data_IF_780695157244
#
_entry.id   IF_780695157244
#
_cell.length_a   1.000
_cell.length_b   1.000
_cell.length_c   1.000
_cell.angle_alpha   90.00
_cell.angle_beta   90.00
_cell.angle_gamma   90.00
#
_symmetry.space_group_name_H-M   'P 1'
#
loop_
_entity.id
_entity.type
_entity.pdbx_description
1 polymer ?
#
# COMPACT_ATOMS: atom_id res chain seq x y z
N UNK A 1 -7.35 -3.50 20.21
CA UNK A 1 -7.95 -2.94 18.67
C UNK A 1 -8.13 -1.40 19.00
N UNK A 2 -8.30 -0.72 18.27
CA UNK A 2 -8.62 1.00 18.43
C UNK A 2 -10.22 1.24 17.88
N UNK A 3 -10.90 1.68 18.68
CA UNK A 3 -11.97 2.13 18.74
C UNK A 3 -11.90 3.24 18.07
N UNK A 4 -12.89 3.75 17.06
CA UNK A 4 -13.36 5.22 16.96
C UNK A 4 -13.92 5.79 18.17
N UNK A 5 -13.50 6.94 18.31
CA UNK A 5 -14.07 7.60 19.71
C UNK A 5 -14.69 9.20 19.15
N UNK A 6 -15.76 9.31 18.64
CA UNK A 6 -16.09 10.77 17.78
C UNK A 6 -15.52 11.81 19.19
N UNK A 7 -15.24 12.93 18.47
CA UNK A 7 -14.70 14.18 18.93
C UNK A 7 -13.19 13.77 19.52
N UNK A 8 -12.07 12.66 19.42
CA UNK A 8 -11.23 12.36 19.59
C UNK A 8 -10.34 12.00 18.41
N UNK A 9 -9.38 12.60 17.88
CA UNK A 9 -8.83 12.72 17.04
C UNK A 9 -7.55 11.91 17.11
N UNK A 10 -7.09 10.76 16.44
CA UNK A 10 -5.87 9.69 16.48
C UNK A 10 -5.13 10.33 15.58
N UNK A 11 -3.79 11.24 15.86
CA UNK A 11 -2.86 11.40 14.74
C UNK A 11 -2.27 10.09 13.85
N UNK A 12 -2.30 9.44 14.71
CA UNK A 12 -2.07 8.06 14.02
C UNK A 12 -2.34 6.49 14.26
N UNK A 13 -3.51 6.70 13.29
CA UNK A 13 -4.73 5.69 13.71
C UNK A 13 -4.42 4.45 13.40
N UNK A 14 -4.74 3.12 13.98
CA UNK A 14 -4.36 1.77 13.81
C UNK A 14 -4.04 1.52 12.54
N UNK A 15 -5.07 1.50 11.70
CA UNK A 15 -4.86 0.95 9.86
C UNK A 15 -3.52 1.89 9.54
N UNK A 16 -3.95 3.32 9.46
CA UNK A 16 -2.70 3.88 9.06
C UNK A 16 -1.84 3.43 9.64
N UNK A 17 -1.29 3.08 10.80
CA UNK A 17 0.04 3.09 11.86
C UNK A 17 0.51 1.55 10.92
N UNK A 18 -0.22 0.53 10.74
CA UNK A 18 0.09 -0.89 10.31
C UNK A 18 0.49 -0.82 8.68
N UNK A 19 -0.02 -0.11 7.93
CA UNK A 19 -0.21 0.56 6.77
C UNK A 19 1.31 1.01 6.74
N UNK A 20 1.56 2.02 7.01
CA UNK A 20 3.10 2.71 7.29
C UNK A 20 4.07 1.86 7.58
N UNK A 21 4.34 0.87 8.59
CA UNK A 21 4.90 0.14 9.20
C UNK A 21 5.39 -0.85 8.07
N UNK A 22 4.11 -1.81 7.69
CA UNK A 22 3.83 -2.63 6.28
C UNK A 22 4.91 -2.22 4.93
N UNK A 23 4.33 -0.83 4.76
CA UNK A 23 5.07 -0.40 3.65
C UNK A 23 6.74 -0.33 3.89
N UNK A 24 7.33 0.34 5.10
CA UNK A 24 8.18 0.39 4.92
C UNK A 24 8.83 -0.84 5.32
N UNK A 25 8.38 -1.97 6.12
CA UNK A 25 8.67 -3.12 6.06
C UNK A 25 8.84 -3.76 5.19
N UNK A 26 8.09 -3.65 3.95
CA UNK A 26 8.36 -4.36 2.58
C UNK A 26 9.53 -3.41 1.93
N UNK A 27 9.29 -2.14 2.15
CA UNK A 27 10.60 -1.54 0.80
C UNK A 27 12.15 -2.12 1.45
N UNK A 28 12.34 -2.06 2.53
CA UNK A 28 13.57 -2.30 3.37
C UNK A 28 13.79 -3.67 2.94
N UNK A 29 12.98 -4.64 2.62
CA UNK A 29 13.03 -6.20 2.30
C UNK A 29 13.61 -5.94 0.50
N UNK A 30 12.64 -4.86 -0.06
CA UNK A 30 13.14 -4.43 -1.44
C UNK A 30 14.21 -4.55 -1.78
N UNK A 31 15.05 -3.93 -1.09
CA UNK A 31 16.40 -3.27 -0.67
C UNK A 31 17.54 -3.67 -0.23
N UNK A 32 17.28 -5.03 0.78
CA UNK A 32 18.30 -5.85 0.91
C UNK A 32 17.87 -7.43 0.27
N UNK A 33 17.03 -8.05 0.50
CA UNK A 33 16.64 -9.34 0.23
C UNK A 33 15.96 -9.47 -1.47
N UNK A 34 17.19 -10.59 -1.95
CA UNK A 34 16.70 -10.41 -3.41
C UNK A 34 17.67 -8.86 -3.81
N UNK A 35 18.21 -8.08 -3.58
CA UNK A 35 18.27 -6.70 -4.32
C UNK A 35 19.16 -7.27 -5.77
N UNK A 36 19.47 -8.49 -5.57
CA UNK A 36 20.39 -8.41 -6.59
C UNK A 36 20.21 -9.34 -8.12
N UNK A 37 18.73 -10.11 -7.31
CA UNK A 37 18.06 -11.00 -8.14
C UNK A 37 16.49 -10.00 -8.85
N UNK A 38 16.41 -9.24 -7.98
CA UNK A 38 15.01 -8.86 -8.06
C UNK A 38 13.86 -9.62 -7.89
N UNK A 39 13.89 -10.45 -6.95
CA UNK A 39 12.95 -11.80 -6.93
C UNK A 39 11.85 -11.33 -6.23
N UNK A 40 11.79 -9.74 -5.06
CA UNK A 40 11.12 -9.52 -4.60
C UNK A 40 9.83 -8.68 -5.89
N UNK A 41 10.84 -8.03 -6.45
CA UNK A 41 10.01 -6.83 -7.95
C UNK A 41 9.47 -8.34 -8.84
N UNK A 42 9.88 -9.11 -9.30
CA UNK A 42 9.69 -9.86 -10.55
C UNK A 42 8.00 -10.60 -9.97
N UNK A 43 8.14 -11.26 -8.22
CA UNK A 43 6.72 -11.88 -7.90
C UNK A 43 5.94 -11.19 -7.35
N UNK A 44 5.85 -9.67 -6.38
CA UNK A 44 4.96 -8.77 -5.82
C UNK A 44 4.76 -8.04 -6.65
N UNK A 45 5.51 -7.00 -7.26
CA UNK A 45 4.84 -6.01 -7.97
C UNK A 45 4.02 -6.25 -9.29
N UNK A 46 3.60 -5.39 -9.67
CA UNK A 46 2.46 -5.42 -10.57
C UNK A 46 2.35 -5.73 -12.13
N UNK A 47 2.94 -6.74 -12.77
CA UNK A 47 3.33 -6.84 -14.30
C UNK A 47 1.76 -6.95 -15.25
N UNK A 48 2.13 -6.74 -16.31
CA UNK A 48 1.46 -6.68 -17.33
C UNK A 48 0.37 -8.51 -17.35
N UNK A 49 -0.96 -8.24 -17.45
CA UNK A 49 -1.16 -9.94 -17.49
C UNK A 49 -0.92 -11.05 -19.07
N UNK A 50 0.15 -9.95 -20.16
CA UNK A 50 0.39 -10.85 -20.95
C UNK A 50 2.20 -10.98 -20.67
N UNK A 51 2.59 -10.74 -19.13
CA UNK A 51 3.64 -10.94 -19.18
C UNK A 51 3.78 -12.43 -18.51
N UNK A 52 5.27 -13.20 -18.37
CA UNK A 52 5.35 -14.66 -18.14
C UNK A 52 5.19 -14.13 -16.67
N UNK A 53 5.95 -13.29 -15.74
CA UNK A 53 5.78 -12.87 -14.29
C UNK A 53 4.36 -12.18 -14.02
N UNK A 54 3.50 -12.50 -14.53
CA UNK A 54 2.35 -12.13 -14.15
C UNK A 54 1.40 -13.09 -13.05
N UNK A 55 1.07 -12.44 -11.85
CA UNK A 55 0.08 -13.07 -10.91
C UNK A 55 -0.77 -12.55 -10.53
N UNK A 56 -1.63 -13.36 -10.23
CA UNK A 56 -3.03 -13.07 -9.43
C UNK A 56 -3.26 -11.82 -8.09
N UNK A 57 -1.86 -12.25 -6.96
CA UNK A 57 -1.64 -11.52 -5.80
C UNK A 57 -1.07 -10.36 -6.05
N UNK A 58 -0.55 -9.76 -7.30
CA UNK A 58 0.06 -8.73 -7.80
C UNK A 58 -0.56 -7.39 -7.20
N UNK A 59 -1.95 -8.00 -8.08
CA UNK A 59 -3.15 -6.65 -8.03
C UNK A 59 -3.30 -5.78 -6.09
N UNK A 60 -3.20 -6.67 -5.29
CA UNK A 60 -3.01 -6.65 -3.75
C UNK A 60 -2.06 -6.43 -3.43
N UNK A 61 -0.51 -6.57 -3.68
CA UNK A 61 1.06 -6.78 -3.59
C UNK A 61 1.80 -5.89 -3.86
N UNK A 62 0.96 -5.30 -5.08
CA UNK A 62 1.85 -3.97 -5.88
C UNK A 62 2.02 -2.80 -4.37
N UNK A 63 0.80 -2.72 -3.94
CA UNK A 63 0.28 -1.64 -3.21
C UNK A 63 1.53 -1.11 -2.12
N UNK A 64 2.17 -2.60 -2.36
CA UNK A 64 3.09 -1.79 -0.88
C UNK A 64 4.62 -2.13 -1.23
N UNK A 65 4.32 -2.05 -2.52
CA UNK A 65 6.03 -2.02 -3.48
C UNK A 65 6.08 -0.47 -4.02
N UNK A 66 7.43 -0.32 -3.91
CA UNK A 66 8.11 1.28 -3.98
C UNK A 66 9.53 1.13 -4.88
N UNK A 67 9.89 2.14 -5.75
CA UNK A 67 10.23 1.94 -6.85
C UNK A 67 11.88 2.87 -6.21
N UNK A 68 11.77 3.26 -5.25
CA UNK A 68 12.62 4.10 -4.61
C UNK A 68 12.57 5.15 -2.96
N UNK A 69 13.27 5.60 -2.36
CA UNK A 69 13.34 6.27 -1.62
C UNK A 69 11.92 7.96 -1.57
N UNK A 70 12.32 8.19 -2.67
CA UNK A 70 11.30 9.77 -2.83
C UNK A 70 10.23 8.75 -2.70
N UNK A 71 10.01 8.07 -3.64
CA UNK A 71 7.92 7.51 -3.64
C UNK A 71 7.55 6.65 -2.51
N UNK A 72 8.60 6.19 -1.71
CA UNK A 72 7.91 5.53 -0.44
C UNK A 72 7.66 7.02 0.16
N UNK A 73 8.61 7.64 0.73
CA UNK A 73 8.72 9.03 1.20
C UNK A 73 7.45 9.62 1.28
N UNK A 74 6.85 10.50 -0.51
CA UNK A 74 5.69 10.67 -0.48
C UNK A 74 4.36 9.78 -0.32
N UNK A 75 4.83 8.80 -0.73
CA UNK A 75 3.35 7.74 -0.23
C UNK A 75 3.03 7.26 0.65
N UNK A 76 3.74 7.76 1.80
CA UNK A 76 3.53 7.31 3.18
C UNK A 76 3.07 8.80 3.95
N UNK A 77 3.80 9.92 3.51
CA UNK A 77 3.40 11.30 3.98
C UNK A 77 1.61 11.43 3.32
N UNK A 78 1.73 10.71 2.34
CA UNK A 78 0.27 10.98 1.67
C UNK A 78 -0.62 10.33 2.57
N UNK A 79 -0.29 9.15 2.68
CA UNK A 79 -0.90 7.84 3.14
C UNK A 79 -1.30 8.52 4.58
N UNK A 80 -0.30 8.70 5.42
CA UNK A 80 -0.53 9.06 6.82
C UNK A 80 -1.43 10.57 6.75
N UNK A 81 -1.36 11.05 5.91
CA UNK A 81 -1.92 13.03 6.09
C UNK A 81 -3.41 13.04 5.87
N UNK A 82 -3.37 12.16 4.37
CA UNK A 82 -4.85 12.07 4.01
C UNK A 82 -5.52 10.91 4.62
N UNK A 83 -5.23 9.97 5.18
CA UNK A 83 -5.41 8.53 5.12
C UNK A 83 -5.94 8.97 6.93
N UNK A 84 -4.90 9.13 7.79
CA UNK A 84 -5.32 9.68 9.04
C UNK A 84 -7.05 10.57 9.83
N UNK A 85 -7.14 11.02 8.67
CA UNK A 85 -8.17 12.09 8.32
C UNK A 85 -9.49 11.46 8.19
N UNK A 86 -9.71 10.18 7.05
CA UNK A 86 -10.58 8.84 6.70
C UNK A 86 -10.87 8.10 7.39
N UNK A 87 -9.99 7.66 8.14
CA UNK A 87 -9.72 6.45 9.35
C UNK A 87 -10.69 7.43 10.40
N UNK A 88 -10.03 8.38 11.05
CA UNK A 88 -10.59 9.21 12.09
C UNK A 88 -11.79 9.21 11.61
N UNK A 89 -12.38 9.46 10.55
CA UNK A 89 -13.90 9.58 10.36
C UNK A 89 -14.95 8.39 9.87
N UNK A 90 -14.11 7.83 9.43
CA UNK A 90 -15.19 6.12 8.58
C UNK A 90 -14.83 5.35 9.97
N UNK A 91 -13.45 5.04 10.62
CA UNK A 91 -13.20 4.30 11.45
C UNK A 91 -12.66 3.18 10.55
N UNK A 92 -11.90 2.30 11.51
CA UNK A 92 -10.63 1.40 10.56
C UNK A 92 -11.69 -0.05 9.61
N UNK A 93 -12.28 -0.55 9.75
CA UNK A 93 -13.09 -0.95 8.71
C UNK A 93 -13.18 -0.75 7.50
N UNK A 94 -13.81 0.82 7.27
CA UNK A 94 -14.45 1.26 6.28
C UNK A 94 -13.28 2.09 5.83
N UNK A 95 -12.13 2.35 6.39
CA UNK A 95 -11.00 3.16 5.45
C UNK A 95 -10.08 2.12 4.53
N UNK A 96 -9.72 0.69 5.62
CA UNK A 96 -9.37 -0.13 4.80
C UNK A 96 -9.68 -0.64 3.90
N UNK A 97 -11.18 -0.91 3.68
CA UNK A 97 -11.94 -1.43 2.78
C UNK A 97 -11.63 -0.40 1.58
N UNK A 98 -12.02 1.34 1.72
CA UNK A 98 -11.91 1.60 0.85
C UNK A 98 -10.62 1.58 0.19
N UNK A 99 -9.20 1.77 0.81
CA UNK A 99 -7.60 1.50 0.23
C UNK A 99 -7.33 0.84 -0.22
N UNK A 100 -8.08 -0.59 0.08
CA UNK A 100 -7.57 -1.98 -0.74
C UNK A 100 -8.71 -1.52 -1.94
N UNK A 101 -9.92 -0.95 -2.36
CA UNK A 101 -10.33 -0.56 -3.42
C UNK A 101 -9.78 0.52 -4.34
N UNK A 102 -9.68 1.08 -3.60
CA UNK A 102 -8.71 2.27 -4.39
C UNK A 102 -7.45 1.51 -5.28
N UNK A 103 -6.61 0.99 -4.17
CA UNK A 103 -5.37 0.20 -4.64
C UNK A 103 -5.94 -1.12 -5.63
N UNK A 104 -7.04 -1.52 -5.63
CA UNK A 104 -7.53 -2.78 -7.32
C UNK A 104 -7.49 -1.49 -7.91
N UNK A 105 -8.67 -0.31 -8.12
CA UNK A 105 -8.50 0.24 -9.07
C UNK A 105 -7.75 0.88 -10.05
N UNK A 106 -6.66 1.02 -9.11
CA UNK A 106 -5.36 1.58 -9.63
C UNK A 106 -5.05 0.53 -10.44
N UNK A 107 -5.04 -0.71 -9.91
CA UNK A 107 -4.20 -1.71 -10.42
C UNK A 107 -5.03 -2.12 -11.78
N UNK A 108 -6.16 -2.08 -11.86
CA UNK A 108 -7.21 -1.98 -12.99
C UNK A 108 -6.58 -1.54 -13.80
N UNK A 109 -6.84 0.17 -13.70
CA UNK A 109 -6.06 1.32 -14.70
C UNK A 109 -5.24 0.81 -15.66
N UNK A 110 -3.69 0.59 -14.47
CA UNK A 110 -2.91 0.37 -14.70
C UNK A 110 -2.77 -0.76 -15.84
N UNK A 111 -3.20 -1.75 -15.35
CA UNK A 111 -3.54 -2.85 -17.47
C UNK A 111 -3.90 -2.60 -17.74
N UNK A 112 -5.10 -1.57 -17.48
CA UNK A 112 -5.90 -1.28 -19.48
C UNK A 112 -5.16 -0.04 -19.81
N UNK A 113 -4.32 0.32 -19.34
CA UNK A 113 -3.54 1.62 -19.90
C UNK A 113 -1.80 0.50 -20.58
N UNK A 114 -1.97 -0.23 -20.50
CA UNK A 114 -0.84 -1.15 -20.85
C UNK A 114 -0.90 -2.24 -21.94
#
# INVERSE_FOLDING_TARGET
MTEFRPGRFQILPTIIKNLLIINVLVFLAQRTIGKDTGFLENTFALHTWQSPLFRPWQFITHMFMHGGWEHLFFNMFALWMFGSVLENLWGPKKFLTFYLICGLGAALCHMGVL
#
